data_IF_608055987017
#
_entry.id   IF_608055987017
#
_cell.length_a   1.000
_cell.length_b   1.000
_cell.length_c   1.000
_cell.angle_alpha   90.00
_cell.angle_beta   90.00
_cell.angle_gamma   90.00
#
_symmetry.space_group_name_H-M   'P 1'
#
loop_
_entity.id
_entity.type
_entity.pdbx_description
1 polymer ?
#
# COMPACT_ATOMS: atom_id res chain seq x y z
N UNK A 1 -2.41 -36.12 -7.50
CA UNK A 1 -3.59 -36.71 -7.38
C UNK A 1 -4.67 -36.78 -6.28
N UNK A 2 -3.90 -36.83 -5.04
CA UNK A 2 -4.70 -36.36 -3.70
C UNK A 2 -4.80 -34.56 -3.95
N UNK A 3 -4.53 -33.76 -4.47
CA UNK A 3 -4.71 -32.40 -4.49
C UNK A 3 -6.52 -32.31 -5.38
N UNK A 4 -6.40 -33.16 -6.32
CA UNK A 4 -7.62 -32.96 -6.96
C UNK A 4 -8.98 -33.85 -6.44
N UNK A 5 -8.82 -34.62 -5.83
CA UNK A 5 -9.89 -35.21 -5.31
C UNK A 5 -10.00 -35.01 -4.10
N UNK A 6 -9.05 -34.35 -3.36
CA UNK A 6 -10.01 -33.60 -2.07
C UNK A 6 -10.68 -31.89 -2.63
N UNK A 7 -10.36 -30.95 -3.36
CA UNK A 7 -10.75 -30.33 -3.90
C UNK A 7 -12.18 -30.35 -4.77
N UNK A 8 -12.14 -31.54 -5.36
CA UNK A 8 -13.32 -31.52 -6.38
C UNK A 8 -14.77 -32.83 -5.81
N UNK A 9 -13.79 -33.73 -5.07
CA UNK A 9 -14.75 -34.64 -4.56
C UNK A 9 -15.36 -34.73 -2.66
N UNK A 10 -14.06 -34.23 -2.57
CA UNK A 10 -14.29 -34.21 -1.27
C UNK A 10 -14.43 -32.75 0.28
N UNK A 11 -13.49 -32.43 -0.01
CA UNK A 11 -13.57 -31.24 0.66
C UNK A 11 -14.17 -29.87 -0.20
N UNK A 12 -13.89 -30.22 -1.92
CA UNK A 12 -14.41 -28.38 -2.04
C UNK A 12 -15.84 -28.38 -2.07
N UNK A 13 -16.44 -29.46 -2.86
CA UNK A 13 -18.69 -29.55 -2.59
C UNK A 13 -18.64 -28.88 -1.11
N UNK A 14 -18.74 -29.45 -0.11
CA UNK A 14 -18.35 -28.77 0.76
C UNK A 14 -18.07 -27.48 1.56
N UNK A 15 -17.00 -27.32 1.02
CA UNK A 15 -16.69 -25.43 1.66
C UNK A 15 -17.34 -24.74 0.83
N UNK A 16 -17.84 -25.26 -0.44
CA UNK A 16 -18.50 -24.36 -1.82
C UNK A 16 -20.14 -24.47 -1.13
N UNK A 17 -20.67 -25.59 -0.71
CA UNK A 17 -21.97 -25.97 0.40
C UNK A 17 -21.70 -24.58 1.12
N UNK A 18 -21.43 -25.29 2.21
CA UNK A 18 -21.52 -23.96 3.77
C UNK A 18 -20.75 -22.59 3.29
N UNK A 19 -19.76 -22.12 2.62
CA UNK A 19 -19.12 -21.01 2.90
C UNK A 19 -20.06 -20.02 1.06
N UNK A 20 -20.40 -20.72 0.32
CA UNK A 20 -21.13 -20.22 -0.28
C UNK A 20 -20.19 -18.90 -1.16
N UNK A 21 -18.63 -19.15 -1.26
CA UNK A 21 -17.66 -17.90 -1.91
C UNK A 21 -18.43 -16.97 -2.75
N UNK A 22 -18.10 -16.09 -2.70
CA UNK A 22 -18.32 -15.12 -3.75
C UNK A 22 -17.18 -14.83 -4.44
N UNK A 23 -17.13 -14.51 -6.08
CA UNK A 23 -15.98 -14.31 -6.89
C UNK A 23 -16.36 -13.73 -8.05
N UNK A 24 -14.95 -12.50 -7.89
CA UNK A 24 -15.26 -11.74 -8.70
C UNK A 24 -13.66 -11.74 -9.55
N UNK A 25 -13.68 -11.29 -10.70
CA UNK A 25 -12.65 -11.10 -11.57
C UNK A 25 -11.73 -12.40 -12.16
N UNK A 26 -11.76 -13.55 -11.43
CA UNK A 26 -11.61 -14.90 -11.60
C UNK A 26 -11.19 -15.03 -13.29
N UNK A 27 -11.33 -14.45 -14.04
CA UNK A 27 -10.95 -14.46 -15.56
C UNK A 27 -9.52 -13.90 -15.97
N UNK A 28 -8.79 -13.33 -14.83
CA UNK A 28 -7.98 -12.61 -14.73
C UNK A 28 -7.21 -13.45 -14.60
N UNK A 29 -6.95 -14.69 -13.96
CA UNK A 29 -6.35 -15.75 -13.74
C UNK A 29 -5.85 -16.40 -15.00
N UNK A 30 -4.53 -16.72 -15.67
CA UNK A 30 -4.30 -17.07 -16.93
C UNK A 30 -4.56 -18.54 -16.71
N UNK A 31 -4.89 -19.26 -17.86
CA UNK A 31 -4.85 -20.52 -17.74
C UNK A 31 -4.07 -21.18 -18.15
N UNK A 32 -2.85 -20.22 -18.58
CA UNK A 32 -1.61 -21.37 -18.38
C UNK A 32 -0.47 -20.25 -18.62
N UNK A 33 1.05 -20.69 -18.33
CA UNK A 33 2.26 -19.80 -18.14
C UNK A 33 2.18 -20.24 -16.76
N UNK A 34 3.41 -19.28 -15.84
CA UNK A 34 4.04 -19.05 -14.41
C UNK A 34 2.87 -17.45 -14.22
N UNK A 35 2.24 -17.99 -13.49
CA UNK A 35 1.44 -17.01 -12.17
C UNK A 35 1.64 -16.92 -10.80
N UNK A 36 1.80 -15.77 -10.36
CA UNK A 36 1.87 -14.97 -9.02
C UNK A 36 0.56 -14.74 -8.39
N UNK A 37 -0.13 -15.70 -7.98
CA UNK A 37 -1.46 -14.88 -7.08
C UNK A 37 -0.69 -14.17 -5.44
N UNK A 38 -0.43 -12.66 -5.44
CA UNK A 38 -0.10 -11.80 -4.55
C UNK A 38 -1.07 -11.31 -3.74
N UNK A 39 -1.62 -11.68 -2.68
CA UNK A 39 -3.24 -11.64 -1.86
C UNK A 39 -2.51 -11.02 -0.69
N UNK A 40 -3.42 -10.44 -0.41
CA UNK A 40 -3.40 -9.81 1.43
C UNK A 40 -3.53 -10.73 2.21
N UNK A 41 -3.45 -10.71 3.56
CA UNK A 41 -2.93 -11.87 4.42
C UNK A 41 -4.33 -11.42 5.69
N UNK A 42 -5.46 -11.93 5.72
CA UNK A 42 -6.24 -11.80 6.90
C UNK A 42 -6.42 -13.31 7.73
N UNK A 43 -6.33 -14.08 7.15
CA UNK A 43 -6.65 -15.19 7.92
C UNK A 43 -6.11 -16.79 7.79
N UNK A 44 -5.66 -17.72 8.60
CA UNK A 44 -5.35 -18.88 7.62
C UNK A 44 -6.18 -19.58 6.48
N UNK A 45 -7.91 -19.27 6.26
CA UNK A 45 -8.70 -19.48 6.09
C UNK A 45 -8.27 -19.01 4.08
N UNK A 46 -7.81 -18.10 4.49
CA UNK A 46 -7.31 -17.45 2.89
C UNK A 46 -6.82 -18.81 1.42
N UNK A 47 -5.69 -19.46 2.28
CA UNK A 47 -5.09 -20.44 1.53
C UNK A 47 -5.80 -21.84 1.41
N UNK A 48 -6.95 -21.94 1.89
CA UNK A 48 -8.08 -22.74 1.57
C UNK A 48 -8.95 -22.15 0.59
N UNK A 49 -9.29 -21.22 0.30
CA UNK A 49 -10.24 -21.05 -0.46
C UNK A 49 -10.00 -19.96 -1.66
N UNK A 50 -8.85 -19.79 -1.70
CA UNK A 50 -8.03 -19.51 -2.83
C UNK A 50 -7.67 -20.54 -3.90
N UNK A 51 -6.93 -21.31 -3.37
CA UNK A 51 -6.57 -22.70 -3.88
C UNK A 51 -7.95 -23.56 -4.47
N UNK A 52 -9.51 -23.45 -3.45
CA UNK A 52 -10.97 -23.95 -3.83
C UNK A 52 -11.64 -23.46 -5.30
N UNK A 53 -11.05 -22.23 -5.00
CA UNK A 53 -12.17 -21.43 -6.15
C UNK A 53 -11.26 -21.27 -7.82
N UNK A 54 -9.57 -21.27 -7.75
CA UNK A 54 -8.89 -21.24 -8.46
C UNK A 54 -8.68 -22.26 -9.32
N UNK A 55 -9.26 -22.41 -10.59
CA UNK A 55 -9.33 -23.53 -11.51
C UNK A 55 -7.75 -24.68 -11.43
N UNK A 56 -6.63 -24.09 -11.57
CA UNK A 56 -5.23 -24.64 -11.53
C UNK A 56 -5.01 -24.68 -10.14
N UNK A 57 -3.61 -25.67 -9.99
CA UNK A 57 -3.29 -26.29 -9.10
C UNK A 57 -2.49 -24.56 -8.31
N UNK A 58 -3.13 -24.29 -7.34
CA UNK A 58 -2.17 -22.73 -6.65
C UNK A 58 -1.58 -23.74 -5.32
N UNK A 59 -0.31 -23.28 -5.33
CA UNK A 59 0.80 -23.95 -4.19
C UNK A 59 1.13 -22.60 -3.45
N UNK A 60 0.82 -22.89 -1.58
CA UNK A 60 1.80 -22.08 -1.42
C UNK A 60 2.61 -22.68 -0.10
N UNK A 61 3.41 -21.78 0.33
CA UNK A 61 4.14 -22.50 1.58
C UNK A 61 3.45 -22.58 2.79
N UNK A 62 4.09 -23.64 3.34
CA UNK A 62 3.42 -23.69 4.74
C UNK A 62 4.55 -24.32 5.57
N UNK A 63 4.59 -24.24 6.75
CA UNK A 63 5.69 -24.35 7.90
C UNK A 63 6.17 -25.71 8.05
N UNK A 64 7.46 -26.40 8.10
CA UNK A 64 7.56 -28.11 7.86
C UNK A 64 7.13 -28.44 9.02
N UNK A 65 6.78 -28.11 10.22
CA UNK A 65 6.11 -28.43 11.47
C UNK A 65 4.98 -29.18 10.83
N UNK A 66 4.08 -28.75 10.42
CA UNK A 66 3.03 -29.09 9.57
C UNK A 66 2.90 -30.74 9.18
N UNK A 67 3.89 -31.12 8.58
CA UNK A 67 4.14 -32.16 7.78
C UNK A 67 5.10 -33.05 8.78
N UNK A 68 5.65 -32.56 9.94
CA UNK A 68 6.68 -33.90 10.94
C UNK A 68 5.66 -33.93 11.94
N UNK A 69 4.34 -33.85 12.26
CA UNK A 69 3.97 -34.52 13.22
C UNK A 69 3.88 -35.40 13.53
N UNK A 70 3.65 -36.52 14.79
CA UNK A 70 3.33 -37.89 14.50
C UNK A 70 2.24 -38.15 15.19
N UNK A 71 1.92 -39.26 14.99
CA UNK A 71 0.61 -39.65 15.42
C UNK A 71 -0.70 -39.82 14.25
N UNK A 72 -2.18 -40.22 14.64
CA UNK A 72 -3.12 -39.93 13.51
C UNK A 72 -3.38 -38.58 13.27
N UNK A 73 -3.01 -37.35 14.23
CA UNK A 73 -3.41 -36.29 14.13
C UNK A 73 -2.17 -35.57 13.15
N UNK A 74 -1.01 -36.17 13.34
CA UNK A 74 0.06 -35.61 12.55
C UNK A 74 -0.36 -36.10 11.10
N UNK A 75 -0.93 -37.44 11.12
CA UNK A 75 -0.94 -37.71 9.90
C UNK A 75 -1.91 -36.91 9.02
N UNK A 76 -2.81 -36.86 9.38
CA UNK A 76 -4.54 -36.10 8.99
C UNK A 76 -3.74 -34.82 8.88
N UNK A 77 -3.37 -34.23 9.57
CA UNK A 77 -2.48 -33.02 9.24
C UNK A 77 -1.30 -32.65 8.14
N UNK A 78 -0.89 -33.83 7.86
CA UNK A 78 0.51 -33.69 6.68
C UNK A 78 -0.29 -34.03 5.67
N UNK A 79 -2.01 -35.18 5.33
CA UNK A 79 -2.42 -35.61 4.39
C UNK A 79 -3.53 -34.01 4.21
N UNK A 80 -3.85 -33.09 5.18
CA UNK A 80 -4.71 -32.20 4.53
C UNK A 80 -3.62 -30.88 3.66
N UNK A 81 -2.35 -30.52 4.47
CA UNK A 81 -1.42 -29.58 3.93
C UNK A 81 -1.10 -30.36 2.18
N UNK A 82 -0.75 -31.77 2.30
CA UNK A 82 -0.26 -32.54 1.06
C UNK A 82 -1.29 -32.16 0.02
N UNK A 83 -2.60 -32.57 0.52
CA UNK A 83 -3.93 -32.12 -0.32
C UNK A 83 -4.17 -31.28 -0.93
N UNK A 84 -3.89 -29.75 0.07
CA UNK A 84 -3.83 -28.40 -0.13
C UNK A 84 -3.01 -28.18 -1.54
N UNK A 85 -2.07 -28.75 -1.24
CA UNK A 85 -1.48 -28.73 -2.61
C UNK A 85 0.19 -27.87 -2.09
N UNK A 86 0.23 -27.53 -0.73
CA UNK A 86 1.58 -26.78 -0.20
C UNK A 86 2.78 -27.54 -0.01
N UNK A 87 3.44 -26.56 -0.20
CA UNK A 87 5.38 -27.25 -0.21
C UNK A 87 5.88 -27.09 1.60
N UNK A 88 5.74 -27.64 2.17
CA UNK A 88 7.02 -27.46 3.35
C UNK A 88 7.91 -26.67 3.20
N UNK A 89 8.71 -25.25 3.86
CA UNK A 89 9.37 -25.01 3.95
C UNK A 89 9.59 -24.71 5.64
N UNK A 90 11.11 -24.94 5.68
CA UNK A 90 11.81 -24.74 7.46
C UNK A 90 11.60 -23.19 7.59
N UNK A 91 11.03 -22.29 8.32
CA UNK A 91 11.30 -21.23 8.31
C UNK A 91 11.46 -20.56 9.58
N UNK A 92 12.53 -21.46 10.24
CA UNK A 92 13.15 -21.39 11.25
C UNK A 92 14.80 -20.80 10.49
N UNK A 93 15.98 -19.55 11.29
CA UNK A 93 16.88 -18.66 10.62
C UNK A 93 16.79 -18.04 9.71
N UNK A 94 18.03 -17.40 9.36
CA UNK A 94 17.84 -16.07 8.66
C UNK A 94 18.34 -16.41 6.94
N UNK A 95 18.61 -17.50 6.62
CA UNK A 95 18.41 -18.44 5.40
C UNK A 95 16.61 -19.18 4.79
N UNK A 96 15.97 -19.02 5.62
CA UNK A 96 14.79 -19.60 5.20
C UNK A 96 13.98 -18.81 4.08
N UNK A 97 14.07 -17.50 4.60
CA UNK A 97 13.18 -16.58 3.77
C UNK A 97 13.52 -16.65 2.03
N UNK A 98 15.27 -17.12 2.06
CA UNK A 98 15.60 -17.77 0.25
C UNK A 98 14.92 -18.56 -0.05
N UNK A 99 14.94 -20.05 0.93
CA UNK A 99 14.57 -21.07 0.45
C UNK A 99 13.28 -21.25 0.18
N UNK A 100 12.28 -20.64 0.89
CA UNK A 100 10.74 -20.23 0.54
C UNK A 100 10.92 -19.56 -0.72
N UNK A 101 11.44 -18.91 -1.28
CA UNK A 101 11.64 -18.29 -2.61
C UNK A 101 12.16 -19.15 -3.96
N UNK A 102 13.33 -19.24 -3.28
CA UNK A 102 13.67 -20.56 -4.52
C UNK A 102 12.54 -21.89 -4.53
N UNK A 103 11.76 -22.14 -3.67
CA UNK A 103 10.95 -23.14 -3.58
C UNK A 103 9.89 -22.62 -4.83
N UNK A 104 9.16 -21.61 -4.37
CA UNK A 104 8.15 -20.81 -5.52
C UNK A 104 8.49 -20.44 -7.04
N UNK A 105 9.99 -20.18 -6.88
CA UNK A 105 10.84 -19.93 -8.25
C UNK A 105 10.71 -21.61 -8.73
N UNK A 106 11.06 -22.94 -8.60
CA UNK A 106 10.58 -23.84 -9.11
C UNK A 106 9.26 -24.07 -9.47
N UNK A 107 8.25 -23.96 -8.46
CA UNK A 107 6.79 -23.70 -9.31
C UNK A 107 6.46 -22.46 -10.58
N UNK A 108 6.72 -21.77 -10.28
CA UNK A 108 6.99 -20.83 -11.45
C UNK A 108 7.76 -21.40 -12.91
N UNK A 109 8.52 -21.63 -12.51
CA UNK A 109 9.50 -22.27 -13.72
C UNK A 109 8.44 -23.12 -14.23
N UNK A 110 8.02 -24.52 -13.40
CA UNK A 110 7.37 -25.19 -14.17
C UNK A 110 5.98 -25.01 -14.64
N UNK A 111 5.77 -23.53 -14.78
CA UNK A 111 4.41 -22.78 -15.19
C UNK A 111 3.30 -23.28 -14.35
N UNK A 112 3.50 -23.17 -13.18
CA UNK A 112 2.42 -23.22 -12.61
C UNK A 112 2.12 -22.12 -11.29
N UNK A 113 1.12 -22.22 -10.31
CA UNK A 113 0.67 -20.87 -9.97
C UNK A 113 1.56 -21.00 -8.47
N UNK A 114 2.02 -20.09 -8.03
CA UNK A 114 2.74 -19.64 -6.35
C UNK A 114 1.72 -18.66 -6.08
N UNK A 115 1.14 -19.14 -5.18
CA UNK A 115 0.35 -18.66 -3.91
C UNK A 115 1.28 -17.59 -2.71
N UNK A 116 1.36 -16.15 -2.83
CA UNK A 116 1.92 -15.48 -2.06
C UNK A 116 1.31 -14.27 -1.29
N UNK A 117 1.77 -13.90 0.08
CA UNK A 117 1.22 -12.79 0.76
C UNK A 117 2.54 -12.04 1.12
N UNK A 118 2.72 -10.86 0.00
CA UNK A 118 3.37 -9.32 -0.11
C UNK A 118 3.80 -8.79 1.57
N UNK A 119 3.03 -9.30 2.49
CA UNK A 119 3.12 -8.53 4.21
C UNK A 119 3.98 -9.24 4.75
N UNK A 120 3.79 -10.84 4.26
CA UNK A 120 4.72 -12.29 4.89
C UNK A 120 4.38 -12.51 6.20
N UNK A 121 3.07 -11.99 6.58
CA UNK A 121 2.24 -12.70 7.78
C UNK A 121 0.85 -11.76 7.17
N UNK A 122 -0.09 -12.93 8.42
CA UNK A 122 -1.11 -12.69 8.43
C UNK A 122 -1.39 -10.55 9.76
N UNK A 123 -2.48 -10.05 8.48
CA UNK A 123 -2.71 -8.52 9.33
C UNK A 123 -2.99 -8.88 10.92
N UNK A 124 -3.23 -8.28 11.79
CA UNK A 124 -3.29 -8.17 13.26
C UNK A 124 -4.56 -7.57 13.47
N UNK A 125 -5.21 -6.56 12.52
CA UNK A 125 -6.66 -5.77 12.66
C UNK A 125 -7.44 -5.57 10.85
N UNK A 126 -6.65 -6.17 10.18
CA UNK A 126 -7.51 -6.78 8.60
C UNK A 126 -7.14 -5.17 7.96
N UNK A 127 -6.03 -4.39 8.17
CA UNK A 127 -5.52 -3.35 7.23
C UNK A 127 -4.42 -4.00 6.70
N UNK A 128 -3.95 -3.64 5.31
CA UNK A 128 -2.83 -3.40 4.34
C UNK A 128 -1.79 -3.35 4.93
N UNK A 129 -1.01 -3.88 5.09
CA UNK A 129 0.23 -3.74 5.89
C UNK A 129 1.40 -3.47 4.42
N UNK A 130 2.53 -2.45 5.30
CA UNK A 130 3.50 -2.49 3.70
C UNK A 130 4.18 -4.20 3.64
N UNK A 131 4.25 -4.47 1.66
CA UNK A 131 4.75 -5.43 1.12
C UNK A 131 5.98 -5.43 1.74
N UNK A 132 6.37 -7.08 1.34
CA UNK A 132 8.10 -7.24 1.37
C UNK A 132 8.40 -7.83 0.00
N UNK A 133 9.71 -7.08 -0.26
CA UNK A 133 10.14 -7.32 -1.76
C UNK A 133 10.38 -8.08 -2.51
N UNK A 134 9.82 -9.42 -1.59
CA UNK A 134 10.10 -11.67 -2.12
C UNK A 134 9.43 -11.47 -3.05
N UNK A 135 8.37 -10.72 -2.84
CA UNK A 135 7.27 -11.11 -4.41
C UNK A 135 8.07 -10.12 -5.39
N UNK A 136 8.30 -9.05 -5.25
CA UNK A 136 8.81 -8.57 -6.31
C UNK A 136 10.35 -9.60 -7.72
N UNK A 137 10.95 -10.13 -6.46
CA UNK A 137 12.05 -10.94 -6.56
C UNK A 137 11.61 -12.66 -7.28
N UNK A 138 10.02 -12.12 -7.23
CA UNK A 138 9.54 -13.68 -7.75
C UNK A 138 9.33 -13.35 -9.41
N UNK A 139 8.72 -12.77 -8.94
CA UNK A 139 8.13 -11.74 -10.44
C UNK A 139 9.29 -11.69 -11.34
N UNK A 140 10.39 -10.97 -11.26
CA UNK A 140 11.71 -10.37 -12.21
C UNK A 140 12.26 -11.44 -12.18
N UNK A 141 12.40 -12.49 -11.28
CA UNK A 141 13.37 -14.14 -11.41
C UNK A 141 12.92 -14.52 -12.27
N UNK A 142 10.99 -15.19 -12.15
CA UNK A 142 10.17 -16.29 -13.04
C UNK A 142 9.76 -15.49 -14.33
N UNK A 143 10.11 -13.81 -14.17
CA UNK A 143 8.43 -13.96 -15.93
C UNK A 143 7.59 -14.02 -15.39
N UNK A 144 6.93 -14.51 -14.18
CA UNK A 144 5.74 -14.53 -14.14
C UNK A 144 4.62 -12.82 -13.88
N UNK A 145 3.63 -13.38 -14.49
CA UNK A 145 2.40 -12.78 -14.39
C UNK A 145 1.82 -12.95 -13.01
N UNK A 146 1.79 -11.14 -12.05
CA UNK A 146 1.29 -11.51 -10.68
C UNK A 146 -0.35 -11.05 -10.94
N UNK A 147 -0.89 -11.61 -10.48
CA UNK A 147 -2.21 -11.33 -10.86
C UNK A 147 -2.86 -10.76 -8.61
N UNK A 148 -2.76 -9.30 -8.83
CA UNK A 148 -3.28 -9.22 -7.20
C UNK A 148 -4.67 -10.01 -6.82
N UNK A 149 -4.93 -10.19 -5.71
CA UNK A 149 -5.76 -11.26 -5.01
C UNK A 149 -6.60 -10.46 -4.08
N UNK A 150 -7.51 -9.78 -3.83
CA UNK A 150 -8.28 -9.49 -2.60
C UNK A 150 -8.82 -10.11 -1.77
N UNK A 151 -8.72 -10.59 -0.62
CA UNK A 151 -9.50 -11.54 0.50
C UNK A 151 -10.17 -10.64 1.28
N UNK A 152 -11.50 -11.11 0.95
CA UNK A 152 -12.90 -9.64 1.84
C UNK A 152 -13.28 -10.97 3.07
N UNK A 153 -13.42 -10.00 3.91
CA UNK A 153 -14.45 -10.42 5.35
C UNK A 153 -13.67 -11.77 5.70
N UNK A 154 -12.20 -11.94 5.54
CA UNK A 154 -11.90 -13.40 6.04
C UNK A 154 -11.52 -13.14 7.75
N UNK A 155 -10.90 -12.03 7.66
CA UNK A 155 -11.24 -11.60 8.92
C UNK A 155 -11.91 -12.06 9.97
N UNK A 156 -13.42 -11.62 9.97
CA UNK A 156 -14.78 -12.08 10.25
C UNK A 156 -14.80 -13.13 10.34
N UNK A 157 -14.93 -13.87 9.65
CA UNK A 157 -15.19 -15.38 8.99
C UNK A 157 -14.26 -16.02 10.05
N UNK A 158 -13.21 -15.97 10.41
CA UNK A 158 -11.83 -16.38 11.37
C UNK A 158 -10.79 -15.48 11.59
N UNK A 159 -11.16 -14.84 12.90
CA UNK A 159 -10.27 -14.19 13.15
C UNK A 159 -8.98 -14.56 14.03
N UNK A 160 -7.86 -13.93 13.76
CA UNK A 160 -6.83 -14.09 14.69
C UNK A 160 -7.19 -15.08 16.01
N UNK A 161 -6.15 -15.91 15.88
CA UNK A 161 -6.82 -16.48 17.73
C UNK A 161 -7.70 -17.95 17.41
N UNK A 162 -9.05 -17.86 16.28
CA UNK A 162 -9.91 -18.35 16.27
C UNK A 162 -9.54 -19.95 15.27
N UNK A 163 -9.98 -20.87 16.06
CA UNK A 163 -9.59 -22.51 15.41
C UNK A 163 -10.60 -22.77 14.25
N UNK A 164 -12.09 -22.26 14.77
CA UNK A 164 -12.88 -22.76 13.37
C UNK A 164 -13.41 -21.76 12.90
N UNK A 165 -13.45 -21.52 11.66
CA UNK A 165 -14.57 -20.23 11.21
C UNK A 165 -15.83 -20.44 11.06
N UNK A 166 -16.73 -19.44 10.98
CA UNK A 166 -18.19 -19.07 11.21
C UNK A 166 -17.90 -19.17 9.71
N UNK A 167 -19.46 -19.60 10.10
CA UNK A 167 -19.98 -20.17 8.14
C UNK A 167 -20.13 -18.83 8.10
N UNK A 168 -20.20 -17.82 6.79
CA UNK A 168 -20.34 -16.92 6.60
C UNK A 168 -19.66 -16.81 5.30
N UNK A 169 -20.31 -15.88 4.16
CA UNK A 169 -19.69 -15.78 2.92
C UNK A 169 -17.84 -15.02 2.84
N UNK A 170 -17.64 -15.51 2.07
CA UNK A 170 -16.50 -15.40 1.82
C UNK A 170 -16.41 -14.96 0.34
N UNK A 171 -15.75 -13.50 0.60
CA UNK A 171 -15.77 -12.81 -0.48
C UNK A 171 -14.01 -13.15 -1.70
N UNK A 172 -14.11 -12.88 -2.36
CA UNK A 172 -12.47 -13.08 -3.20
C UNK A 172 -13.22 -12.31 -4.74
N UNK A 173 -11.79 -11.47 -4.83
CA UNK A 173 -11.25 -10.54 -6.32
C UNK A 173 -10.16 -10.87 -6.27
N UNK A 174 -10.20 -11.04 -8.20
CA UNK A 174 -8.85 -11.08 -8.71
C UNK A 174 -8.65 -10.03 -9.28
N UNK A 175 -7.46 -8.83 -9.26
CA UNK A 175 -7.20 -7.88 -10.20
C UNK A 175 -6.72 -8.10 -11.16
N UNK A 176 -6.53 -7.22 -12.63
CA UNK A 176 -6.26 -7.93 -13.67
C UNK A 176 -4.51 -8.08 -13.46
N UNK A 177 -3.94 -9.12 -14.47
CA UNK A 177 -2.66 -9.70 -14.64
C UNK A 177 -1.82 -8.42 -14.52
N UNK A 178 -0.70 -8.20 -13.82
CA UNK A 178 0.37 -7.24 -13.99
C UNK A 178 1.61 -7.83 -14.90
N UNK A 179 2.14 -7.16 -15.47
CA UNK A 179 3.81 -7.55 -15.93
C UNK A 179 4.31 -6.83 -15.84
N UNK A 180 5.79 -7.23 -15.40
CA UNK A 180 6.95 -6.81 -15.15
C UNK A 180 8.29 -7.09 -16.02
N UNK A 181 7.94 -7.41 -17.19
CA UNK A 181 8.46 -7.75 -17.98
C UNK A 181 9.94 -6.64 -18.42
N UNK A 182 8.93 -5.15 -18.55
CA UNK A 182 9.82 -4.20 -18.17
C UNK A 182 11.18 -3.84 -17.80
N UNK A 183 11.18 -4.59 -16.50
CA UNK A 183 12.33 -4.77 -15.14
C UNK A 183 13.09 -5.88 -15.58
N UNK A 184 13.00 -7.21 -16.36
CA UNK A 184 13.84 -8.16 -16.78
C UNK A 184 15.20 -7.94 -16.62
N UNK A 185 15.97 -8.42 -15.96
CA UNK A 185 17.01 -8.64 -15.65
C UNK A 185 17.78 -8.02 -14.73
N UNK A 186 16.76 -6.81 -13.69
CA UNK A 186 17.01 -6.03 -12.59
C UNK A 186 16.81 -6.41 -11.52
N UNK A 187 16.80 -7.64 -11.10
CA UNK A 187 16.89 -8.68 -9.77
C UNK A 187 17.42 -8.19 -8.91
N UNK A 188 17.66 -8.03 -7.48
CA UNK A 188 18.57 -7.12 -7.00
C UNK A 188 18.88 -6.17 -6.55
N UNK A 189 18.32 -5.40 -7.85
CA UNK A 189 18.02 -3.70 -7.60
C UNK A 189 17.20 -3.50 -6.40
N UNK A 190 17.30 -2.99 -5.24
CA UNK A 190 16.58 -2.58 -4.15
C UNK A 190 15.44 -1.78 -4.77
N UNK A 191 15.77 -1.08 -5.72
CA UNK A 191 14.70 0.68 -5.95
C UNK A 191 13.79 -0.10 -6.96
N UNK A 192 14.31 -0.73 -8.04
CA UNK A 192 13.07 -1.60 -8.50
C UNK A 192 12.25 -2.68 -8.04
N UNK A 193 12.89 -3.52 -7.02
CA UNK A 193 12.14 -4.28 -6.47
C UNK A 193 11.14 -4.11 -5.56
N UNK A 194 11.26 -2.55 -4.76
CA UNK A 194 10.41 -1.92 -3.52
C UNK A 194 9.61 -1.26 -4.79
N UNK A 195 9.80 -0.65 -6.34
CA UNK A 195 8.92 0.01 -6.74
C UNK A 195 7.57 -1.05 -7.15
N UNK A 196 8.41 -1.81 -8.19
CA UNK A 196 7.18 -3.74 -8.25
C UNK A 196 6.43 -4.08 -7.01
N UNK A 197 7.38 -3.84 -5.67
CA UNK A 197 6.46 -4.48 -4.64
C UNK A 197 5.35 -3.34 -4.57
N UNK A 198 5.46 -1.90 -4.26
CA UNK A 198 4.61 -0.76 -4.09
C UNK A 198 3.31 -1.21 -5.38
N UNK A 199 3.87 -1.07 -6.40
CA UNK A 199 2.56 -1.70 -7.56
C UNK A 199 1.77 -2.44 -7.13
N UNK A 200 2.13 -3.80 -7.09
CA UNK A 200 1.56 -4.72 -6.41
C UNK A 200 0.66 -4.23 -5.37
N UNK A 201 1.19 -3.70 -4.52
CA UNK A 201 0.32 -3.56 -2.80
C UNK A 201 -0.54 -2.38 -3.18
N UNK A 202 -0.16 -1.45 -4.24
CA UNK A 202 -1.49 -0.64 -4.30
C UNK A 202 -2.54 -1.46 -5.28
N UNK A 203 -2.52 -2.14 -6.23
CA UNK A 203 -3.45 -2.92 -6.68
C UNK A 203 -4.12 -3.54 -5.73
N UNK A 204 -3.66 -4.08 -5.03
CA UNK A 204 -4.01 -4.56 -3.40
C UNK A 204 -4.96 -3.54 -2.77
N UNK A 205 -4.44 -3.13 -2.51
CA UNK A 205 -5.09 -1.75 -2.01
C UNK A 205 -6.52 -1.25 -2.43
N UNK A 206 -6.56 -0.69 -3.71
CA UNK A 206 -7.74 -0.63 -4.40
C UNK A 206 -8.12 -1.59 -4.29
N UNK A 207 -8.12 -2.86 -4.77
CA UNK A 207 -8.82 -4.04 -5.18
C UNK A 207 -9.53 -4.66 -3.92
N UNK A 208 -9.14 -4.71 -2.28
CA UNK A 208 -9.18 -4.76 -1.00
C UNK A 208 -10.26 -3.63 -0.62
N UNK A 209 -10.01 -2.12 -0.89
CA UNK A 209 -10.32 -1.27 -0.25
C UNK A 209 -10.24 -1.55 1.02
N UNK A 210 -9.60 -1.62 1.66
CA UNK A 210 -8.22 -1.77 3.36
C UNK A 210 -7.74 -0.59 3.10
N UNK A 211 -7.81 0.44 4.38
CA UNK A 211 -6.54 1.05 5.00
C UNK A 211 -5.26 0.34 4.59
N UNK A 212 -4.40 1.21 4.19
CA UNK A 212 -2.88 0.63 3.89
C UNK A 212 -2.05 1.70 4.84
N UNK A 213 -1.04 0.83 5.53
CA UNK A 213 -0.43 1.22 6.66
C UNK A 213 1.17 1.00 6.09
N UNK A 214 2.08 2.12 5.79
CA UNK A 214 3.36 1.61 5.61
C UNK A 214 4.35 1.83 6.85
N UNK A 215 3.95 0.18 7.38
CA UNK A 215 4.86 -0.28 8.23
C UNK A 215 4.35 -1.95 8.39
N UNK A 216 5.83 -2.65 8.35
CA UNK A 216 5.73 -3.82 8.48
C UNK A 216 4.91 -4.37 9.37
N UNK A 217 3.83 -5.69 9.00
CA UNK A 217 2.72 -6.26 10.19
C UNK A 217 3.52 -6.62 11.14
N UNK A 218 4.70 -7.13 11.34
CA UNK A 218 5.96 -7.84 12.23
C UNK A 218 5.82 -6.75 13.46
N UNK A 219 6.26 -5.64 12.92
CA UNK A 219 6.55 -4.36 13.84
C UNK A 219 5.39 -3.79 14.62
N UNK A 220 4.11 -4.26 14.09
CA UNK A 220 3.01 -4.10 14.68
C UNK A 220 1.95 -4.69 15.18
N UNK A 221 2.46 -6.00 15.31
CA UNK A 221 2.51 -7.21 16.11
C UNK A 221 3.36 -7.01 17.76
N UNK A 222 4.19 -6.83 17.35
CA UNK A 222 5.48 -6.55 18.58
C UNK A 222 5.60 -5.13 18.41
N UNK A 223 4.90 -3.96 19.16
CA UNK A 223 5.52 -2.48 18.88
C UNK A 223 6.52 -2.97 20.33
N UNK A 224 7.45 -1.72 19.91
CA UNK A 224 8.77 -1.86 21.60
C UNK A 224 7.90 -1.18 22.27
N UNK A 225 8.67 -1.92 23.44
CA UNK A 225 8.09 -1.24 25.20
C UNK A 225 7.77 0.08 24.84
N UNK A 226 6.74 0.81 24.86
CA UNK A 226 7.08 2.29 25.31
C UNK A 226 7.78 2.55 26.25
N UNK A 227 8.88 3.30 25.35
CA UNK A 227 9.44 4.31 26.43
C UNK A 227 8.78 4.45 27.84
N UNK A 228 9.15 3.61 29.06
CA UNK A 228 8.65 4.64 30.62
C UNK A 228 8.98 6.03 30.44
N UNK A 229 7.75 6.99 30.35
CA UNK A 229 7.79 7.90 30.99
C UNK A 229 8.98 8.60 31.51
N UNK A 230 9.92 8.98 29.86
CA UNK A 230 11.12 10.10 30.34
C UNK A 230 10.10 11.33 30.21
N UNK A 231 10.03 11.90 31.37
CA UNK A 231 9.71 13.41 31.81
C UNK A 231 10.35 13.75 30.04
N UNK A 232 9.51 15.09 29.80
CA UNK A 232 9.90 15.43 28.69
C UNK A 232 11.74 16.18 29.24
N UNK A 233 12.31 16.08 27.45
CA UNK A 233 13.74 16.66 28.21
C UNK A 233 13.62 17.88 28.86
N UNK A 234 14.24 18.46 30.09
CA UNK A 234 13.78 20.22 30.51
C UNK A 234 14.12 20.48 29.45
N UNK A 235 13.47 21.47 29.23
CA UNK A 235 13.86 22.81 28.12
C UNK A 235 14.84 23.25 28.43
N UNK A 236 16.16 23.76 28.03
CA UNK A 236 16.88 24.46 28.80
C UNK A 236 16.33 25.82 28.99
N UNK A 237 16.50 25.93 30.02
CA UNK A 237 15.96 27.91 30.43
C UNK A 237 16.48 28.62 29.39
N UNK A 238 15.21 29.35 28.78
CA UNK A 238 15.42 30.05 28.18
C UNK A 238 16.82 31.19 28.49
N UNK A 239 17.73 32.07 27.80
CA UNK A 239 18.32 32.32 28.02
C UNK A 239 17.95 33.95 28.44
N UNK A 240 18.17 34.93 29.57
CA UNK A 240 18.02 35.95 29.46
C UNK A 240 18.00 36.69 28.21
N UNK A 241 17.42 37.99 27.97
CA UNK A 241 16.78 38.27 26.73
C UNK A 241 18.10 39.52 26.40
N UNK A 242 19.07 39.36 25.60
CA UNK A 242 20.00 40.07 25.17
C UNK A 242 19.06 41.56 25.21
N UNK A 243 20.17 42.25 25.72
CA UNK A 243 19.37 44.29 25.45
C UNK A 243 18.64 44.54 23.69
N UNK A 244 17.80 44.92 23.32
CA UNK A 244 17.39 45.71 21.95
C UNK A 244 18.64 46.77 21.63
N UNK A 245 19.05 46.45 19.95
CA UNK A 245 20.03 47.23 19.90
C UNK A 245 19.31 48.80 19.69
N UNK A 246 20.14 49.83 19.80
CA UNK A 246 19.73 51.05 20.00
C UNK A 246 19.12 51.25 18.86
N UNK A 247 18.33 52.31 18.89
CA UNK A 247 17.81 52.74 17.24
C UNK A 247 18.79 53.55 16.73
N UNK A 248 18.74 53.31 15.16
CA UNK A 248 20.05 54.17 14.43
C UNK A 248 19.86 55.92 14.60
N UNK A 249 20.68 56.55 14.54
CA UNK A 249 20.83 57.68 14.86
C UNK A 249 20.08 58.71 13.72
N UNK A 250 20.15 59.75 13.95
CA UNK A 250 19.28 60.35 12.56
C UNK A 250 20.28 60.97 11.59
N UNK A 251 19.96 60.30 10.35
CA UNK A 251 20.93 61.25 9.31
C UNK A 251 20.76 62.26 9.17
N UNK A 252 21.79 62.56 9.18
CA UNK A 252 22.32 64.27 8.82
C UNK A 252 21.41 64.42 7.54
N UNK A 253 21.08 65.59 6.64
CA UNK A 253 20.99 66.00 5.59
C UNK A 253 21.92 66.17 4.51
N UNK A 254 22.20 65.58 4.00
CA UNK A 254 23.12 66.23 2.77
C UNK A 254 22.96 66.64 1.87
N UNK A 255 23.35 68.28 1.43
CA UNK A 255 23.41 68.99 0.54
C UNK A 255 23.86 68.60 -0.41
N UNK A 256 23.05 68.42 -1.33
CA UNK A 256 23.54 68.54 -2.84
C UNK A 256 23.69 69.65 -3.39
N UNK A 257 24.96 70.13 -4.02
CA UNK A 257 24.72 71.52 -4.75
C UNK A 257 24.40 71.31 -6.32
N UNK A 258 23.34 72.28 -6.73
CA UNK A 258 22.34 72.17 -7.52
C UNK A 258 23.31 72.11 -9.11
N UNK A 259 23.15 71.23 -9.70
CA UNK A 259 23.60 71.91 -11.07
C UNK A 259 22.75 72.47 -12.12
N UNK A 260 23.46 73.51 -12.70
CA UNK A 260 22.56 74.41 -13.58
C UNK A 260 21.53 73.74 -14.57
N UNK A 261 20.25 74.24 -14.61
CA UNK A 261 19.61 74.18 -16.13
C UNK A 261 20.01 74.59 -17.54
N UNK A 262 19.75 74.21 -18.41
CA UNK A 262 18.45 74.73 -19.47
C UNK A 262 17.40 73.56 -19.70
N UNK A 263 16.27 73.96 -19.74
CA UNK A 263 14.93 73.95 -20.28
C UNK A 263 14.85 72.10 -21.80
N UNK A 264 14.22 71.69 -21.07
CA UNK A 264 12.86 71.34 -21.84
C UNK A 264 12.39 70.30 -21.76
N UNK A 265 11.04 70.22 -21.69
CA UNK A 265 10.38 68.63 -22.38
C UNK A 265 10.27 67.85 -21.31
N UNK A 266 8.82 67.53 -21.23
CA UNK A 266 7.91 66.47 -20.60
C UNK A 266 8.46 65.01 -21.55
N UNK A 267 8.22 63.87 -20.76
CA UNK A 267 7.40 63.01 -21.01
C UNK A 267 7.47 61.68 -19.67
N UNK A 268 6.73 60.78 -19.44
CA UNK A 268 6.16 59.84 -18.61
C UNK A 268 7.02 58.56 -19.24
N UNK A 269 7.10 57.46 -18.14
CA UNK A 269 6.88 56.36 -18.51
C UNK A 269 6.79 55.32 -17.43
N UNK A 270 5.83 54.10 -17.56
CA UNK A 270 5.71 52.97 -16.52
C UNK A 270 6.32 51.71 -16.49
N UNK A 271 6.18 51.14 -15.85
CA UNK A 271 6.37 49.66 -16.18
C UNK A 271 6.22 48.61 -15.11
N UNK A 272 5.22 47.63 -15.20
CA UNK A 272 4.60 46.70 -14.28
C UNK A 272 5.21 45.46 -14.51
N UNK A 273 5.12 44.21 -13.37
CA UNK A 273 5.90 43.05 -13.11
C UNK A 273 5.56 41.90 -13.78
N UNK A 274 6.75 41.14 -14.13
CA UNK A 274 6.60 39.43 -14.61
C UNK A 274 6.44 38.47 -13.62
N UNK A 275 5.55 37.54 -14.16
CA UNK A 275 4.77 36.88 -13.18
C UNK A 275 5.86 34.99 -13.06
N UNK A 276 6.30 34.72 -12.06
CA UNK A 276 6.53 33.32 -12.08
C UNK A 276 5.26 32.59 -10.49
N UNK A 277 5.50 31.57 -10.77
CA UNK A 277 5.78 30.33 -10.28
C UNK A 277 4.79 28.70 -10.87
N UNK A 278 5.30 27.99 -10.31
CA UNK A 278 4.59 26.47 -10.63
C UNK A 278 4.81 25.55 -8.98
N UNK A 279 3.48 25.42 -8.25
CA UNK A 279 3.63 23.90 -8.05
C UNK A 279 4.00 23.27 -6.97
N UNK A 280 3.75 22.89 -5.71
CA UNK A 280 3.32 22.13 -5.39
C UNK A 280 3.05 21.59 -4.06
N UNK A 281 1.91 21.74 -2.95
CA UNK A 281 1.04 20.12 -2.23
C UNK A 281 -0.01 21.14 -1.46
N UNK A 282 -0.89 20.40 -1.37
CA UNK A 282 -2.65 20.50 -0.62
C UNK A 282 -2.76 19.03 -0.15
N UNK A 283 -3.28 18.82 0.80
CA UNK A 283 -4.83 20.10 1.25
C UNK A 283 -5.42 20.42 2.12
N UNK A 284 -6.36 21.86 2.85
CA UNK A 284 -7.49 21.78 3.21
C UNK A 284 -7.33 22.89 4.62
N UNK A 285 -6.91 23.96 3.73
CA UNK A 285 -7.95 25.25 4.54
C UNK A 285 -7.79 26.42 3.65
N UNK A 286 -9.05 27.33 3.10
CA UNK A 286 -8.43 28.07 1.85
C UNK A 286 -8.30 29.47 2.78
N UNK A 287 -6.87 29.69 2.45
CA UNK A 287 -6.52 31.43 2.81
C UNK A 287 -6.68 32.24 1.93
N UNK A 288 -7.21 33.44 1.62
CA UNK A 288 -6.86 33.92 0.46
C UNK A 288 -5.84 35.15 0.68
N UNK A 289 -4.70 35.32 0.59
CA UNK A 289 -3.72 36.14 0.89
C UNK A 289 -3.43 37.41 -0.40
N UNK A 290 -3.67 38.08 -0.04
CA UNK A 290 -3.01 39.56 -1.75
C UNK A 290 -1.99 38.99 -1.71
N UNK A 291 -1.43 40.43 -2.94
CA UNK A 291 -0.78 40.20 -3.63
C UNK A 291 1.01 41.10 -2.82
N UNK A 292 0.57 41.37 -1.27
CA UNK A 292 2.12 42.14 -0.46
C UNK A 292 2.22 41.26 0.90
N UNK A 293 1.17 39.75 0.74
CA UNK A 293 1.76 38.90 1.96
C UNK A 293 1.44 39.05 3.27
N UNK A 294 0.21 40.04 3.81
CA UNK A 294 -0.43 40.04 5.30
C UNK A 294 -1.86 39.22 5.08
N UNK A 295 -1.79 38.53 5.80
CA UNK A 295 -3.32 37.55 6.42
C UNK A 295 -3.72 38.85 6.95
N UNK A 296 -4.96 38.76 6.82
CA UNK A 296 -6.41 39.56 7.35
C UNK A 296 -6.79 38.97 8.27
N UNK A 297 -6.84 39.07 9.14
CA UNK A 297 -7.45 38.82 9.93
C UNK A 297 -9.48 38.88 10.02
N UNK A 298 -10.12 37.85 10.36
CA UNK A 298 -11.07 37.62 10.58
C UNK A 298 -12.30 38.44 10.93
N UNK A 299 -13.57 38.77 10.39
CA UNK A 299 -14.48 39.05 11.13
C UNK A 299 -16.39 38.67 10.44
N UNK A 300 -16.96 37.89 11.29
CA UNK A 300 -18.05 38.14 11.23
C UNK A 300 -18.99 37.33 10.43
N UNK A 301 -19.98 36.08 10.24
CA UNK A 301 -21.23 36.51 10.19
C UNK A 301 -21.98 35.79 8.76
N UNK A 302 -23.25 35.01 8.85
CA UNK A 302 -24.08 35.14 8.51
C UNK A 302 -24.89 33.97 7.39
N UNK A 303 -25.41 33.07 7.50
CA UNK A 303 -26.37 31.76 6.99
C UNK A 303 -27.03 32.62 5.45
N UNK A 304 -27.07 31.45 4.81
CA UNK A 304 -27.74 32.02 3.17
C UNK A 304 -28.17 30.75 2.11
N UNK A 305 -28.51 30.41 2.17
CA UNK A 305 -29.09 29.07 1.42
C UNK A 305 -29.56 29.01 0.04
N UNK A 306 -29.90 28.43 -1.19
CA UNK A 306 -29.87 28.35 -2.53
C UNK A 306 -28.99 27.70 -3.32
N UNK A 307 -29.34 26.55 -3.99
CA UNK A 307 -30.22 25.90 -4.95
C UNK A 307 -29.34 26.30 -6.12
N UNK A 308 -29.22 25.44 -6.91
CA UNK A 308 -29.11 24.82 -8.18
C UNK A 308 -29.55 25.94 -9.45
N UNK A 309 -28.96 25.60 -10.54
CA UNK A 309 -28.54 26.16 -12.06
C UNK A 309 -27.76 26.21 -12.68
N UNK A 310 -28.25 25.02 -13.80
CA UNK A 310 -27.40 24.92 -15.05
C UNK A 310 -27.22 26.07 -15.91
N UNK A 311 -26.44 26.47 -16.77
CA UNK A 311 -26.64 27.39 -17.80
C UNK A 311 -25.37 26.90 -18.68
N UNK A 312 -25.12 25.87 -19.94
CA UNK A 312 -24.52 26.40 -21.00
C UNK A 312 -25.04 27.32 -22.15
N UNK A 313 -24.26 27.78 -22.70
CA UNK A 313 -24.53 28.55 -23.84
C UNK A 313 -23.27 29.97 -23.83
N UNK A 314 -22.42 30.10 -24.49
CA UNK A 314 -22.79 29.96 -26.60
C UNK A 314 -22.88 31.13 -26.76
N UNK A 315 -21.87 31.56 -27.44
CA UNK A 315 -21.42 32.97 -28.41
C UNK A 315 -20.76 33.76 -27.62
N UNK A 316 -19.64 34.86 -28.51
CA UNK A 316 -19.64 35.33 -29.81
C UNK A 316 -18.56 36.27 -30.17
N UNK A 317 -18.05 36.19 -31.29
CA UNK A 317 -16.92 37.18 -31.71
C UNK A 317 -17.77 38.67 -31.32
N UNK A 318 -16.12 39.28 -30.94
CA UNK A 318 -16.23 40.72 -30.77
C UNK A 318 -14.97 41.46 -30.40
#
# INVERSE_FOLDING_TARGET
>A
MLYWLLKYVILGPLLRLIFRPQVEGLHHVPATGPVILASNHLSFSDSIFTPLIVKRRVTFIAKAEYFTGKGVKGWLTKMFFVGSGTIPVDRSGGRAARAALDTQLRVLRGGGIAGIYPEGTRSPDGRLYRGKTGVARLALESGALVVPTAMLNADEIQPPGKLIPRIARVRIRFGPPLDFSRYAGMTGDRFVERAVTDEIMYELMELSGREYVDTYAQKAKNPPPTPANQSPPEHPRPLPASPLPAPPLPLRPFRTPCPSHPRSARRSCTYGPAFAAFVSISPGRKCKIDARGRACGGEGGGVGTGAWGRACEGGGRG
#
